data_IF_528298384783
#
_entry.id   IF_528298384783
#
_cell.length_a   1.000
_cell.length_b   1.000
_cell.length_c   1.000
_cell.angle_alpha   90.00
_cell.angle_beta   90.00
_cell.angle_gamma   90.00
#
_symmetry.space_group_name_H-M   'P 1'
#
loop_
_entity.id
_entity.type
_entity.pdbx_description
1 polymer ?
#
# COMPACT_ATOMS: atom_id res chain seq x y z
N UNK A 1 -51.47 -19.19 18.20
CA UNK A 1 -50.65 -19.67 17.04
C UNK A 1 -49.49 -18.18 16.96
N UNK A 2 -48.41 -18.66 17.53
CA UNK A 2 -47.10 -17.98 17.39
C UNK A 2 -46.00 -18.40 16.03
N UNK A 3 -45.74 -17.40 15.20
CA UNK A 3 -45.08 -17.46 14.08
C UNK A 3 -43.34 -17.35 14.44
N UNK A 4 -42.66 -18.25 15.05
CA UNK A 4 -41.69 -18.38 14.96
C UNK A 4 -40.74 -17.57 14.29
N UNK A 5 -39.83 -16.85 14.25
CA UNK A 5 -38.90 -15.66 13.65
C UNK A 5 -37.38 -16.22 14.02
N UNK A 6 -36.64 -17.81 13.53
CA UNK A 6 -35.31 -17.90 13.83
C UNK A 6 -34.66 -17.22 12.73
N UNK A 7 -33.72 -16.03 13.32
CA UNK A 7 -33.07 -16.08 12.59
C UNK A 7 -31.13 -16.33 13.49
N UNK A 8 -30.76 -17.30 13.12
CA UNK A 8 -30.14 -17.92 13.83
C UNK A 8 -28.66 -17.53 12.58
N UNK A 9 -28.00 -16.15 13.18
CA UNK A 9 -26.54 -16.07 13.17
C UNK A 9 -25.37 -16.48 13.53
N UNK A 10 -25.09 -17.69 12.90
CA UNK A 10 -23.96 -18.78 13.59
C UNK A 10 -22.40 -17.59 12.92
N UNK A 11 -22.18 -17.31 13.47
CA UNK A 11 -20.61 -16.56 13.41
C UNK A 11 -19.65 -17.90 13.56
N UNK A 12 -19.01 -18.48 12.32
CA UNK A 12 -17.98 -19.60 12.43
C UNK A 12 -16.82 -19.25 11.70
N UNK A 13 -16.30 -18.67 12.40
CA UNK A 13 -14.55 -18.23 12.48
C UNK A 13 -14.27 -20.02 12.19
N UNK A 14 -13.97 -20.58 11.14
CA UNK A 14 -12.94 -21.73 11.01
C UNK A 14 -13.18 -22.30 8.92
N UNK A 15 -12.05 -22.24 8.75
CA UNK A 15 -11.64 -22.59 7.29
C UNK A 15 -11.75 -22.80 5.90
N UNK A 16 -11.20 -22.19 5.55
CA UNK A 16 -11.24 -22.00 4.10
C UNK A 16 -11.95 -22.55 3.19
N UNK A 17 -12.83 -22.96 3.58
CA UNK A 17 -14.16 -24.06 2.30
C UNK A 17 -14.97 -23.10 1.76
N UNK A 18 -14.85 -22.56 0.35
CA UNK A 18 -15.90 -21.98 -0.41
C UNK A 18 -16.89 -22.77 -1.06
N UNK A 19 -17.98 -22.65 -0.09
CA UNK A 19 -19.36 -23.82 -0.17
C UNK A 19 -19.93 -22.74 -1.50
N UNK A 20 -19.79 -23.63 -2.80
CA UNK A 20 -20.11 -23.16 -3.86
C UNK A 20 -21.55 -23.76 -4.06
N UNK A 21 -22.66 -23.02 -4.06
CA UNK A 21 -24.04 -23.73 -3.99
C UNK A 21 -23.93 -24.72 -5.13
N UNK A 22 -24.53 -25.56 -5.17
CA UNK A 22 -24.80 -26.88 -6.22
C UNK A 22 -25.86 -26.56 -7.13
N UNK A 23 -26.49 -25.30 -7.22
CA UNK A 23 -27.43 -25.30 -8.01
C UNK A 23 -27.47 -23.72 -8.76
N UNK A 24 -26.17 -23.24 -9.59
CA UNK A 24 -26.85 -22.63 -11.01
C UNK A 24 -26.31 -23.23 -12.16
N UNK A 25 -27.21 -23.89 -13.04
CA UNK A 25 -27.54 -23.99 -14.27
C UNK A 25 -26.29 -23.35 -15.12
N UNK A 26 -25.79 -24.10 -15.92
CA UNK A 26 -24.46 -23.66 -17.16
C UNK A 26 -23.94 -22.40 -17.13
N UNK A 27 -23.37 -21.98 -15.95
CA UNK A 27 -23.09 -20.84 -16.22
C UNK A 27 -21.75 -20.60 -16.95
N UNK A 28 -21.44 -20.33 -18.27
CA UNK A 28 -20.19 -20.11 -19.35
C UNK A 28 -18.99 -20.16 -18.17
N UNK A 29 -18.45 -20.68 -18.47
CA UNK A 29 -16.86 -20.39 -17.83
C UNK A 29 -16.68 -19.12 -18.10
N UNK A 30 -16.58 -17.83 -16.98
CA UNK A 30 -15.78 -17.37 -16.89
C UNK A 30 -14.68 -17.46 -16.97
N UNK A 31 -14.10 -17.78 -17.71
CA UNK A 31 -12.32 -17.98 -17.55
C UNK A 31 -11.96 -16.29 -17.79
N UNK A 32 -11.77 -16.16 -16.19
CA UNK A 32 -10.76 -15.52 -15.75
C UNK A 32 -9.28 -15.79 -16.34
N UNK A 33 -9.43 -16.21 -17.94
CA UNK A 33 -8.58 -16.30 -18.72
C UNK A 33 -7.68 -14.87 -19.04
N UNK A 34 -6.52 -14.92 -17.88
CA UNK A 34 -5.37 -14.29 -18.17
C UNK A 34 -5.76 -12.97 -18.05
N UNK A 35 -6.27 -12.74 -17.01
CA UNK A 35 -4.80 -11.63 -16.42
C UNK A 35 -3.65 -12.10 -16.47
N UNK A 36 -3.10 -11.98 -17.51
CA UNK A 36 -1.70 -12.24 -17.32
C UNK A 36 -1.09 -11.20 -16.49
N UNK A 37 0.19 -11.97 -15.74
CA UNK A 37 1.32 -11.00 -15.15
C UNK A 37 1.41 -9.57 -15.38
N UNK A 38 0.71 -8.69 -14.69
CA UNK A 38 0.93 -7.24 -15.74
C UNK A 38 2.45 -7.51 -16.18
N UNK A 39 2.50 -6.95 -17.82
CA UNK A 39 3.17 -6.92 -18.29
C UNK A 39 4.46 -6.08 -17.08
N UNK A 40 5.82 -7.47 -16.89
CA UNK A 40 6.61 -6.43 -15.70
C UNK A 40 7.19 -4.99 -15.96
N UNK A 41 5.78 -4.18 -15.30
CA UNK A 41 5.92 -3.32 -15.56
C UNK A 41 7.50 -2.18 -15.69
N UNK A 42 7.65 -2.41 -17.04
CA UNK A 42 9.05 -1.40 -17.10
C UNK A 42 9.26 -0.05 -16.48
N UNK A 43 9.19 -0.19 -14.98
CA UNK A 43 9.02 0.52 -13.98
C UNK A 43 10.60 1.70 -13.97
N UNK A 44 11.20 1.68 -15.46
CA UNK A 44 12.23 1.95 -16.23
C UNK A 44 13.43 2.67 -15.08
N UNK A 45 14.59 1.83 -15.31
CA UNK A 45 15.72 2.65 -14.99
C UNK A 45 15.92 4.45 -15.00
N UNK A 46 14.99 4.67 -16.09
CA UNK A 46 15.17 5.85 -16.29
C UNK A 46 14.38 6.57 -15.51
N UNK A 47 13.62 6.58 -14.44
CA UNK A 47 12.85 7.27 -13.43
C UNK A 47 14.08 7.19 -12.51
N UNK A 48 14.74 6.52 -12.22
CA UNK A 48 15.31 6.07 -10.71
C UNK A 48 16.57 7.30 -10.93
N UNK A 49 17.55 7.03 -12.54
CA UNK A 49 18.88 7.43 -12.66
C UNK A 49 18.50 9.12 -12.79
N UNK A 50 16.84 9.78 -13.01
CA UNK A 50 17.18 11.38 -12.88
C UNK A 50 17.07 11.50 -11.80
N UNK A 51 16.07 10.96 -10.60
CA UNK A 51 15.74 11.44 -9.52
C UNK A 51 16.23 10.54 -8.25
N UNK A 52 17.28 10.85 -7.85
CA UNK A 52 17.66 9.97 -6.59
C UNK A 52 17.01 9.91 -5.43
N UNK A 53 17.22 8.68 -5.06
CA UNK A 53 16.13 7.70 -3.92
C UNK A 53 17.28 7.18 -2.96
N UNK A 54 17.12 7.64 -1.79
CA UNK A 54 18.20 7.23 -0.47
C UNK A 54 17.05 6.71 0.22
N UNK A 55 17.91 5.69 1.42
CA UNK A 55 16.79 5.11 2.41
C UNK A 55 16.47 6.77 3.46
N UNK A 56 15.36 6.42 4.32
CA UNK A 56 15.40 7.79 5.05
C UNK A 56 15.91 8.09 6.12
N UNK A 57 16.06 9.26 7.06
CA UNK A 57 16.95 9.14 7.94
C UNK A 57 16.44 9.72 9.24
N UNK A 58 16.80 10.10 9.89
CA UNK A 58 16.37 10.60 11.66
C UNK A 58 16.58 11.91 10.99
N UNK A 59 17.44 12.52 10.29
CA UNK A 59 17.17 13.92 10.18
C UNK A 59 16.12 14.97 8.80
N UNK A 60 15.42 13.54 8.24
CA UNK A 60 14.29 13.86 7.26
C UNK A 60 13.35 14.24 8.20
N UNK A 61 12.74 14.25 8.90
CA UNK A 61 11.73 14.03 9.77
C UNK A 61 10.89 15.95 9.59
N UNK A 62 11.57 16.50 9.22
CA UNK A 62 11.20 18.17 9.21
C UNK A 62 10.66 18.35 7.66
N UNK A 63 11.29 17.37 6.64
CA UNK A 63 10.98 17.66 5.49
C UNK A 63 9.73 17.10 5.38
N UNK A 64 9.74 15.51 5.77
CA UNK A 64 8.44 14.77 5.70
C UNK A 64 6.97 15.53 6.35
N UNK A 65 7.03 16.39 7.72
CA UNK A 65 6.40 17.04 8.30
C UNK A 65 5.47 18.17 7.06
N UNK A 66 6.90 18.95 6.70
CA UNK A 66 6.77 19.87 5.81
C UNK A 66 5.94 19.32 4.53
N UNK A 67 6.24 18.52 3.87
CA UNK A 67 5.52 17.91 2.64
C UNK A 67 3.92 17.48 2.94
N UNK A 68 4.30 16.90 3.91
CA UNK A 68 3.03 16.25 4.07
C UNK A 68 1.42 17.11 4.79
N UNK A 69 2.48 18.22 5.19
CA UNK A 69 1.05 19.39 5.96
C UNK A 69 1.25 20.07 4.03
N UNK A 70 1.84 21.02 3.42
CA UNK A 70 1.55 20.94 2.16
C UNK A 70 0.26 20.13 1.20
N UNK A 71 0.23 18.76 1.87
CA UNK A 71 -0.57 17.87 0.89
C UNK A 71 -1.69 17.73 1.68
N UNK A 72 -1.94 18.07 3.19
CA UNK A 72 -2.62 17.75 3.94
C UNK A 72 -3.98 18.56 4.56
N UNK A 73 -2.66 19.81 4.60
CA UNK A 73 -3.75 21.08 5.12
C UNK A 73 -3.00 20.92 6.91
N UNK A 74 -2.26 19.98 7.09
CA UNK A 74 -2.30 19.43 9.04
C UNK A 74 -1.13 19.21 9.04
N UNK A 75 -0.40 19.75 10.12
CA UNK A 75 1.04 19.63 10.54
C UNK A 75 0.85 18.63 11.78
N UNK A 76 1.35 17.46 11.19
CA UNK A 76 1.25 15.57 12.40
C UNK A 76 2.95 15.07 12.43
N UNK A 77 3.38 16.20 13.02
CA UNK A 77 5.00 15.94 14.29
C UNK A 77 4.79 14.65 14.60
N UNK A 78 4.02 14.50 15.47
CA UNK A 78 3.98 13.47 16.58
C UNK A 78 3.87 11.94 15.79
N UNK A 79 2.98 12.07 14.70
CA UNK A 79 2.55 11.14 13.59
C UNK A 79 4.01 10.52 13.11
N UNK A 80 4.60 11.67 12.34
CA UNK A 80 5.98 11.64 11.87
C UNK A 80 6.92 10.69 12.46
N UNK A 81 7.19 11.56 13.81
CA UNK A 81 7.98 11.26 15.12
C UNK A 81 8.14 9.63 14.93
N UNK A 82 6.78 9.30 15.63
CA UNK A 82 6.46 7.80 15.79
C UNK A 82 6.94 6.90 14.35
N UNK A 83 6.33 7.19 13.37
CA UNK A 83 6.40 6.48 11.95
C UNK A 83 8.12 6.76 11.84
N UNK A 84 8.94 7.23 11.90
CA UNK A 84 10.25 7.34 11.65
C UNK A 84 10.72 6.61 12.57
N UNK A 85 10.43 6.85 14.08
CA UNK A 85 11.65 6.37 15.01
C UNK A 85 10.79 4.57 14.89
N UNK A 86 9.64 3.43 14.55
CA UNK A 86 9.19 2.84 14.13
C UNK A 86 9.97 2.04 13.00
N UNK A 87 10.35 3.09 11.90
CA UNK A 87 11.18 2.61 10.88
C UNK A 87 12.77 2.49 10.98
N UNK A 88 12.82 3.41 11.99
CA UNK A 88 14.70 3.29 12.32
C UNK A 88 15.46 2.39 13.38
N UNK A 89 14.09 2.13 14.16
CA UNK A 89 14.43 1.67 15.69
C UNK A 89 13.68 0.36 15.77
N UNK A 90 12.82 -0.04 15.12
CA UNK A 90 12.02 -1.15 15.34
C UNK A 90 11.99 -2.27 14.60
N UNK A 91 11.90 -3.58 15.56
CA UNK A 91 12.29 -4.72 15.10
C UNK A 91 12.01 -5.24 13.90
N UNK A 92 10.58 -4.40 13.37
CA UNK A 92 9.71 -4.67 12.07
C UNK A 92 11.02 -4.50 10.61
N UNK A 93 10.88 -5.11 9.31
CA UNK A 93 11.81 -4.83 8.52
C UNK A 93 10.44 -3.70 7.57
N UNK A 94 11.32 -2.76 7.88
CA UNK A 94 10.71 -1.07 7.10
C UNK A 94 11.32 -0.98 6.24
N UNK A 95 10.84 -0.71 4.98
CA UNK A 95 11.82 -0.12 4.12
C UNK A 95 10.99 1.46 3.83
N UNK A 96 11.85 2.21 3.66
CA UNK A 96 11.64 3.97 3.70
C UNK A 96 12.61 4.49 2.92
N UNK A 97 12.14 5.45 2.18
CA UNK A 97 12.58 6.27 1.02
C UNK A 97 11.89 7.83 0.89
N UNK A 98 13.45 8.36 0.86
CA UNK A 98 13.09 9.62 0.39
C UNK A 98 13.97 9.93 -1.05
N UNK A 99 13.12 10.79 -2.01
CA UNK A 99 13.65 11.33 -3.27
C UNK A 99 13.81 12.75 -3.05
N UNK A 100 14.87 12.96 -3.59
CA UNK A 100 16.11 14.03 -3.60
C UNK A 100 15.87 15.13 -4.82
N UNK A 101 15.77 16.58 -5.16
CA UNK A 101 16.32 17.24 -5.92
C UNK A 101 17.10 18.46 -5.35
N UNK A 102 18.47 18.78 -5.94
CA UNK A 102 19.21 19.39 -5.68
C UNK A 102 19.79 19.23 -4.39
N UNK A 103 19.87 18.21 -3.54
CA UNK A 103 19.59 18.11 -1.92
C UNK A 103 18.77 18.10 -1.30
N UNK A 104 17.95 18.68 -1.90
CA UNK A 104 16.40 18.84 -0.99
C UNK A 104 15.43 17.28 -1.11
N UNK A 105 14.91 17.19 -0.19
CA UNK A 105 13.72 16.11 0.11
C UNK A 105 12.55 16.73 -0.41
N UNK A 106 11.94 15.81 -1.63
CA UNK A 106 11.03 16.19 -2.41
C UNK A 106 9.78 15.17 -2.67
N UNK A 107 10.15 14.34 -1.99
CA UNK A 107 8.83 13.24 -1.72
C UNK A 107 9.43 11.96 -0.83
N UNK A 108 8.55 11.46 -0.18
CA UNK A 108 9.00 10.16 0.52
C UNK A 108 7.88 8.98 0.12
N UNK A 109 8.34 7.95 0.74
CA UNK A 109 7.40 6.96 1.05
C UNK A 109 7.75 5.75 1.78
N UNK A 110 7.34 5.10 2.48
CA UNK A 110 7.09 4.49 3.78
C UNK A 110 6.41 3.38 3.82
N UNK A 111 7.30 2.06 3.72
CA UNK A 111 6.41 0.80 3.92
C UNK A 111 7.44 -0.56 4.86
N UNK A 112 6.07 -1.16 5.48
CA UNK A 112 6.20 -2.02 6.81
C UNK A 112 6.22 -3.26 5.76
N UNK A 113 7.26 -4.45 6.28
CA UNK A 113 7.07 -5.95 5.80
C UNK A 113 6.40 -6.74 6.83
N UNK A 114 5.42 -7.30 6.11
CA UNK A 114 4.74 -8.59 7.41
C UNK A 114 5.39 -9.60 6.71
N UNK A 115 5.74 -10.68 7.48
CA UNK A 115 6.04 -11.56 7.17
C UNK A 115 5.72 -12.91 7.35
N UNK A 116 3.95 -12.32 7.72
CA UNK A 116 2.92 -13.34 7.88
C UNK A 116 2.60 -13.89 9.53
N UNK A 117 1.59 -13.70 10.16
CA UNK A 117 0.85 -14.16 10.76
C UNK A 117 0.79 -15.53 10.98
N UNK A 118 0.66 -16.10 12.26
CA UNK A 118 0.23 -17.77 11.77
C UNK A 118 -0.94 -18.21 11.21
N UNK A 119 -0.26 -18.80 10.00
CA UNK A 119 -1.48 -19.56 8.82
C UNK A 119 -1.05 -18.88 7.34
N UNK A 120 -0.43 -17.62 7.70
CA UNK A 120 -0.29 -16.92 5.85
C UNK A 120 1.20 -17.19 6.34
N UNK A 121 1.55 -17.61 4.20
CA UNK A 121 2.91 -17.97 4.21
C UNK A 121 3.31 -17.02 3.04
N UNK A 122 2.42 -16.22 2.83
CA UNK A 122 2.88 -15.07 1.69
C UNK A 122 3.26 -14.17 2.60
N UNK A 123 4.52 -13.52 2.30
CA UNK A 123 4.87 -12.32 2.77
C UNK A 123 4.54 -11.00 1.54
N UNK A 124 3.97 -10.46 2.66
CA UNK A 124 3.34 -8.82 1.92
C UNK A 124 4.04 -7.75 2.60
N UNK A 125 4.20 -6.79 1.72
CA UNK A 125 4.67 -5.16 2.66
C UNK A 125 2.50 -4.66 2.61
N UNK A 126 3.11 -3.22 3.49
CA UNK A 126 2.04 -2.63 3.39
C UNK A 126 2.68 -1.07 3.36
N UNK A 127 2.43 -0.68 2.04
CA UNK A 127 2.76 0.76 1.95
C UNK A 127 1.50 1.73 2.87
N UNK A 128 2.41 2.09 3.65
CA UNK A 128 1.90 3.13 4.92
C UNK A 128 1.30 4.48 4.56
N UNK A 129 2.04 5.14 3.34
CA UNK A 129 2.38 6.54 3.33
C UNK A 129 3.33 6.98 2.19
N UNK A 130 2.80 7.69 1.04
CA UNK A 130 3.49 8.11 0.32
C UNK A 130 3.39 9.91 0.23
N UNK A 131 4.18 10.39 -0.20
CA UNK A 131 3.85 12.13 -0.09
C UNK A 131 4.63 12.19 -1.26
N UNK A 132 4.37 13.31 -2.45
CA UNK A 132 5.22 14.36 -3.41
C UNK A 132 4.72 15.74 -2.85
N UNK A 133 5.85 16.62 -2.64
CA UNK A 133 5.63 18.34 -2.43
C UNK A 133 4.76 18.67 -3.50
N UNK A 134 3.70 19.44 -3.47
CA UNK A 134 2.93 19.44 -4.58
C UNK A 134 4.20 20.84 -6.00
N UNK A 135 4.82 21.04 -5.18
CA UNK A 135 5.66 22.00 -6.58
C UNK A 135 6.60 20.97 -7.32
N UNK A 136 6.88 19.94 -6.87
CA UNK A 136 7.34 18.87 -7.60
C UNK A 136 6.92 17.85 -8.25
N UNK A 137 5.10 17.43 -8.11
CA UNK A 137 4.48 16.82 -8.99
C UNK A 137 4.52 16.79 -10.10
N UNK A 138 3.91 15.61 -10.48
CA UNK A 138 4.14 15.58 -12.48
C UNK A 138 5.52 15.66 -12.91
N UNK A 139 6.60 15.41 -12.08
CA UNK A 139 7.84 14.82 -12.20
C UNK A 139 8.72 14.06 -12.47
N UNK A 140 8.15 13.08 -12.19
CA UNK A 140 8.33 11.65 -12.13
C UNK A 140 9.09 10.62 -10.30
N UNK A 141 9.04 12.12 -9.89
CA UNK A 141 9.06 11.49 -8.36
C UNK A 141 8.64 10.88 -7.55
N UNK A 142 7.38 10.71 -7.24
CA UNK A 142 6.31 9.46 -7.07
C UNK A 142 6.60 7.98 -8.06
N UNK A 143 6.69 8.28 -9.07
CA UNK A 143 7.23 7.01 -9.89
C UNK A 143 8.84 6.72 -9.38
N UNK A 144 9.97 7.01 -9.17
CA UNK A 144 10.85 7.19 -8.75
C UNK A 144 10.78 6.51 -7.14
N UNK A 145 10.32 6.99 -6.50
CA UNK A 145 9.89 6.63 -5.12
C UNK A 145 9.66 5.06 -5.09
N UNK A 146 7.77 4.86 -5.96
CA UNK A 146 7.37 2.87 -5.59
C UNK A 146 8.28 2.27 -6.68
N UNK A 147 9.21 2.96 -7.75
CA UNK A 147 10.07 1.92 -8.12
C UNK A 147 11.37 1.48 -7.59
N UNK A 148 11.72 2.39 -6.90
CA UNK A 148 13.31 2.12 -5.90
C UNK A 148 12.19 0.91 -4.56
N UNK A 149 11.66 1.28 -4.25
CA UNK A 149 10.48 0.53 -2.76
C UNK A 149 10.19 -0.51 -3.71
N UNK A 150 9.83 -0.98 -4.73
CA UNK A 150 9.57 -2.13 -5.47
C UNK A 150 11.01 -2.97 -5.78
N UNK A 151 12.12 -2.58 -6.17
CA UNK A 151 13.10 -3.21 -6.18
C UNK A 151 13.66 -3.67 -4.65
N UNK A 152 13.69 -2.61 -3.93
CA UNK A 152 14.28 -3.17 -2.54
C UNK A 152 13.30 -4.06 -1.41
N UNK A 153 11.85 -4.05 -1.93
CA UNK A 153 10.86 -5.48 -1.40
C UNK A 153 11.47 -6.60 -2.38
N UNK A 154 11.80 -6.51 -3.61
CA UNK A 154 12.32 -7.65 -4.12
C UNK A 154 13.01 -8.39 -3.63
N UNK A 155 14.08 -7.78 -3.53
CA UNK A 155 15.36 -8.21 -2.57
C UNK A 155 15.03 -9.36 -1.64
N UNK A 156 13.95 -8.33 -0.81
CA UNK A 156 13.42 -9.09 0.37
C UNK A 156 12.35 -10.10 0.13
N UNK A 157 12.28 -10.55 -1.22
CA UNK A 157 11.01 -11.66 -1.12
C UNK A 157 9.94 -11.66 -0.76
N UNK A 158 9.60 -10.01 -1.51
CA UNK A 158 8.38 -9.71 -0.44
C UNK A 158 7.41 -10.37 -2.03
N UNK A 159 6.26 -10.94 -1.76
CA UNK A 159 5.06 -11.71 -2.76
C UNK A 159 3.80 -10.47 -3.49
N UNK A 160 3.78 -9.45 -2.20
CA UNK A 160 2.55 -8.86 -2.85
C UNK A 160 2.76 -7.59 -1.85
N UNK A 161 3.11 -6.06 -2.51
CA UNK A 161 2.48 -4.98 -1.51
C UNK A 161 1.03 -4.30 -1.71
N UNK A 162 0.58 -4.23 -0.77
CA UNK A 162 -0.59 -3.76 -0.60
C UNK A 162 -0.41 -2.02 0.07
N UNK A 163 -1.58 -1.33 -0.14
CA UNK A 163 -2.32 -0.11 0.41
C UNK A 163 -3.75 0.03 0.43
N UNK A 164 -3.88 0.94 1.44
CA UNK A 164 -5.31 1.24 1.89
C UNK A 164 -5.53 2.90 1.50
N UNK A 165 -6.92 3.23 0.73
CA UNK A 165 -6.94 4.46 -0.34
C UNK A 165 -8.25 4.70 0.39
N UNK A 166 -8.13 6.05 0.21
CA UNK A 166 -10.00 6.25 0.32
C UNK A 166 -10.31 6.72 -1.02
N UNK A 167 -11.71 5.81 -1.63
CA UNK A 167 -11.96 5.41 -2.88
C UNK A 167 -12.43 6.30 -3.49
N UNK A 168 -12.49 7.90 -2.44
CA UNK A 168 -12.99 9.24 -2.78
C UNK A 168 -11.65 9.89 -3.21
N UNK A 169 -10.16 8.95 -2.86
CA UNK A 169 -9.31 9.89 -3.82
C UNK A 169 -9.05 9.22 -5.09
N UNK A 170 -9.58 10.61 -5.81
CA UNK A 170 -9.44 9.90 -7.43
C UNK A 170 -8.29 10.01 -7.78
N UNK A 171 -7.08 10.83 -7.70
CA UNK A 171 -5.64 11.40 -7.85
C UNK A 171 -5.04 10.15 -7.75
N UNK A 172 -5.05 9.81 -6.38
CA UNK A 172 -4.31 8.82 -5.64
C UNK A 172 -4.79 7.45 -6.43
N UNK A 173 -5.92 6.80 -6.41
CA UNK A 173 -6.18 5.70 -6.93
C UNK A 173 -5.41 5.58 -8.98
N UNK A 174 -6.12 6.73 -9.66
CA UNK A 174 -5.38 6.59 -10.81
C UNK A 174 -3.75 6.49 -10.78
N UNK A 175 -3.13 7.27 -10.15
CA UNK A 175 -1.83 7.36 -9.80
C UNK A 175 -1.38 5.59 -9.19
N UNK A 176 -1.88 5.11 -8.99
CA UNK A 176 -1.93 3.69 -7.87
C UNK A 176 -1.85 2.67 -8.90
N UNK A 177 -3.14 2.91 -9.84
CA UNK A 177 -3.20 2.06 -11.37
C UNK A 177 -2.19 1.80 -12.04
N UNK A 178 -1.97 3.67 -12.27
CA UNK A 178 -0.55 3.47 -13.19
C UNK A 178 0.32 3.18 -12.74
N UNK A 179 1.10 2.76 -11.45
CA UNK A 179 2.16 2.65 -10.79
C UNK A 179 1.93 0.50 -10.89
N UNK A 180 0.61 0.26 -11.15
CA UNK A 180 0.75 -1.17 -11.27
C UNK A 180 -0.74 -2.28 -10.20
N UNK A 181 -0.43 -1.19 -9.36
CA UNK A 181 -1.62 -1.65 -8.74
C UNK A 181 -2.92 -1.76 -9.25
N UNK A 182 -3.75 -3.14 -8.69
CA UNK A 182 -5.17 -3.03 -8.90
C UNK A 182 -6.18 -3.63 -7.38
N UNK A 183 -7.05 -3.33 -7.43
CA UNK A 183 -8.40 -3.06 -6.66
C UNK A 183 -7.84 -4.97 -6.37
N UNK A 184 -8.40 -4.88 -4.60
CA UNK A 184 -8.26 -5.72 -4.11
C UNK A 184 -9.65 -6.43 -3.75
N UNK A 185 -9.75 -7.49 -3.78
CA UNK A 185 -11.00 -8.35 -3.64
C UNK A 185 -11.54 -8.58 -2.14
N UNK A 186 -10.55 -7.85 -1.67
CA UNK A 186 -10.85 -7.90 0.17
C UNK A 186 -11.78 -6.36 0.33
N UNK A 187 -12.94 -6.95 1.40
CA UNK A 187 -13.42 -5.46 1.98
C UNK A 187 -12.58 -5.51 3.24
N UNK A 188 -12.71 -4.28 3.77
CA UNK A 188 -12.50 -3.64 4.77
C UNK A 188 -13.83 -2.88 5.69
N UNK A 189 -13.63 -3.55 6.82
CA UNK A 189 -14.67 -3.12 7.90
C UNK A 189 -14.00 -2.76 9.45
N UNK A 190 -14.91 -1.11 9.32
CA UNK A 190 -14.51 -0.56 10.98
C UNK A 190 -15.79 -0.58 11.71
N UNK A 191 -15.37 -1.00 12.70
CA UNK A 191 -16.46 -0.52 14.21
C UNK A 191 -15.42 0.56 15.01
N UNK A 192 -16.56 1.19 14.82
CA UNK A 192 -16.34 2.76 15.84
C UNK A 192 -17.09 2.37 17.12
N UNK A 193 -16.09 2.86 18.77
CA UNK A 193 -16.48 2.74 20.11
C UNK A 193 -16.36 4.27 20.12
N UNK A 194 -17.29 4.41 20.97
CA UNK A 194 -17.80 5.71 22.10
C UNK A 194 -16.22 5.86 22.35
#
# INVERSE_FOLDING_TARGET
MPTENKTGLTIMARSNEVIIPKHVGEAAEISYGAYGAPPAADFGPLARDRIPVRSMAAGDLRALVAIDCRITGHERVEYFERKLADALTGSDVCVSLVAELDDVPVGFVMARVDFGEFGRVETTAVLDTIGVDPDYQNRGVGRALISQLLVNLGTLRVEKVRTEVDWKDRELLAYLDRSGFRPSQQLCFDQFFP
#
